data_IF_441297283742
#
_entry.id   IF_441297283742
#
_cell.length_a   1.000
_cell.length_b   1.000
_cell.length_c   1.000
_cell.angle_alpha   90.00
_cell.angle_beta   90.00
_cell.angle_gamma   90.00
#
_symmetry.space_group_name_H-M   'P 1'
#
loop_
_entity.id
_entity.type
_entity.pdbx_description
1 polymer ?
#
# COMPACT_ATOMS: atom_id res chain seq x y z
N UNK A 1 -21.18 4.60 7.26
CA UNK A 1 -20.58 4.54 6.29
C UNK A 1 -20.29 3.58 5.77
N UNK A 2 -20.63 3.05 4.23
CA UNK A 2 -19.53 1.87 4.07
C UNK A 2 -18.41 2.70 3.33
N UNK A 3 -17.34 0.90 3.02
CA UNK A 3 -16.41 1.74 2.79
C UNK A 3 -15.99 2.24 1.29
N UNK A 4 -16.84 2.06 0.26
CA UNK A 4 -16.92 2.50 -0.53
C UNK A 4 -17.22 4.59 -0.47
N UNK A 5 -18.19 5.19 0.07
CA UNK A 5 -18.43 6.37 0.99
C UNK A 5 -16.71 6.90 1.30
N UNK A 6 -15.84 5.75 2.32
CA UNK A 6 -14.50 6.39 2.46
C UNK A 6 -13.84 6.30 1.62
N UNK A 7 -13.90 5.43 0.60
CA UNK A 7 -12.87 6.25 -0.34
C UNK A 7 -13.47 7.04 -1.21
N UNK A 8 -14.92 6.96 -1.42
CA UNK A 8 -15.15 8.20 -2.24
C UNK A 8 -15.06 10.17 -1.35
N UNK A 9 -15.04 9.81 0.04
CA UNK A 9 -14.67 11.03 0.74
C UNK A 9 -13.53 11.11 1.26
N UNK A 10 -12.36 10.44 0.60
CA UNK A 10 -11.11 10.75 0.68
C UNK A 10 -10.54 11.87 -0.74
N UNK A 11 -11.83 11.74 -1.67
CA UNK A 11 -11.64 12.52 -2.81
C UNK A 11 -10.07 12.61 -3.94
N UNK A 12 -10.25 10.97 -3.53
CA UNK A 12 -8.72 10.40 -4.31
C UNK A 12 -8.60 10.90 -5.77
N UNK A 13 -7.86 11.04 -6.67
CA UNK A 13 -8.06 10.91 -7.92
C UNK A 13 -8.02 10.01 -8.50
N UNK A 14 -8.41 9.66 -10.11
CA UNK A 14 -8.91 8.53 -10.47
C UNK A 14 -7.03 7.79 -10.83
N UNK A 15 -5.89 8.23 -10.36
CA UNK A 15 -4.60 7.64 -10.51
C UNK A 15 -4.14 7.19 -9.60
N UNK A 16 -4.64 7.67 -8.33
CA UNK A 16 -4.46 6.73 -7.19
C UNK A 16 -4.91 5.18 -6.73
N UNK A 17 -4.04 4.80 -6.47
CA UNK A 17 -4.51 3.30 -6.39
C UNK A 17 -5.22 3.29 -4.49
N UNK A 18 -6.13 3.00 -4.67
CA UNK A 18 -6.43 2.22 -3.28
C UNK A 18 -6.40 0.86 -2.82
N UNK A 19 -5.79 0.73 -1.73
CA UNK A 19 -5.90 -0.70 -1.23
C UNK A 19 -6.49 -0.69 0.39
N UNK A 20 -7.46 -1.55 0.25
CA UNK A 20 -8.12 -1.89 1.99
C UNK A 20 -7.58 -3.12 2.65
N UNK A 21 -6.83 -3.16 3.61
CA UNK A 21 -6.81 -4.75 4.66
C UNK A 21 -7.40 -4.93 5.91
N UNK A 22 -7.37 -5.97 6.09
CA UNK A 22 -7.78 -6.31 7.60
C UNK A 22 -6.77 -5.56 8.79
N UNK A 23 -6.39 -5.98 9.70
CA UNK A 23 -5.80 -5.74 10.92
C UNK A 23 -5.05 -6.49 11.26
N UNK A 24 -4.89 -7.43 10.74
CA UNK A 24 -3.88 -8.81 10.72
C UNK A 24 -2.26 -8.80 10.94
N UNK A 25 -1.27 -7.89 11.57
CA UNK A 25 -0.78 -7.70 11.84
C UNK A 25 1.02 -8.64 12.07
N UNK A 26 0.31 -10.36 12.15
CA UNK A 26 1.21 -11.12 12.22
C UNK A 26 1.32 -12.08 11.08
N UNK A 27 2.42 -13.09 10.95
CA UNK A 27 2.78 -13.78 9.98
C UNK A 27 1.17 -14.38 8.97
N UNK A 28 0.79 -14.61 7.85
CA UNK A 28 1.66 -14.01 6.69
C UNK A 28 1.59 -12.52 6.30
N UNK A 29 0.50 -11.55 7.47
CA UNK A 29 0.51 -10.34 7.08
C UNK A 29 -1.05 -9.76 6.60
N UNK A 30 -1.70 -8.91 6.75
CA UNK A 30 -3.19 -8.05 6.67
C UNK A 30 -3.34 -8.59 5.05
N UNK A 31 -4.88 -9.03 4.61
CA UNK A 31 -5.35 -9.72 3.72
C UNK A 31 -6.33 -8.41 3.08
N UNK A 32 -6.44 -8.80 1.72
CA UNK A 32 -6.77 -7.57 1.36
C UNK A 32 -8.06 -7.93 0.96
N UNK A 33 -9.00 -6.49 1.47
CA UNK A 33 -10.37 -6.53 1.19
C UNK A 33 -11.00 -6.18 0.63
N UNK A 34 -10.54 -4.84 -0.41
CA UNK A 34 -10.77 -4.04 -1.41
C UNK A 34 -9.64 -3.65 -2.46
N UNK A 35 -9.73 -2.78 -3.37
CA UNK A 35 -8.97 -2.50 -4.11
C UNK A 35 -9.99 -1.52 -5.41
N UNK A 36 -9.12 -0.57 -5.60
CA UNK A 36 -10.08 0.31 -6.73
C UNK A 36 -9.35 -0.35 -8.16
N UNK A 37 -9.99 0.29 -9.22
CA UNK A 37 -9.17 0.13 -10.57
C UNK A 37 -8.02 0.80 -10.53
N UNK A 38 -7.53 1.38 -10.08
CA UNK A 38 -6.24 2.12 -10.15
C UNK A 38 -4.83 1.38 -9.56
N UNK A 39 -5.30 0.67 -8.67
CA UNK A 39 -4.78 -0.25 -7.73
C UNK A 39 -4.61 -1.84 -8.98
N UNK A 40 -5.78 -1.65 -10.03
CA UNK A 40 -5.47 -3.17 -10.79
C UNK A 40 -4.68 -2.80 -12.08
N UNK A 41 -4.81 -1.15 -12.79
CA UNK A 41 -3.93 -0.96 -13.18
C UNK A 41 -2.62 -0.79 -12.96
N UNK A 42 -2.64 -0.06 -12.03
CA UNK A 42 -0.50 0.09 -11.63
C UNK A 42 -0.13 -1.48 -11.67
N UNK A 43 -0.85 -2.26 -10.87
CA UNK A 43 0.26 -3.92 -10.12
C UNK A 43 -0.04 -4.59 -11.39
N UNK A 44 -1.19 -4.76 -11.82
CA UNK A 44 -1.42 -5.56 -13.24
C UNK A 44 -2.48 -6.62 -12.85
N UNK A 45 -2.51 -6.75 -11.26
CA UNK A 45 -3.24 -7.87 -11.15
C UNK A 45 -5.27 -7.31 -10.86
N UNK A 46 -5.54 -8.42 -11.26
CA UNK A 46 -7.48 -8.09 -11.38
C UNK A 46 -7.76 -8.27 -9.31
N UNK A 47 -8.90 -7.53 -9.14
CA UNK A 47 -9.66 -7.64 -7.82
C UNK A 47 -9.76 -9.11 -7.41
N UNK A 48 -10.34 -9.57 -8.80
CA UNK A 48 -10.44 -11.19 -8.14
C UNK A 48 -9.16 -12.16 -7.67
N UNK A 49 -7.95 -11.93 -8.33
CA UNK A 49 -6.88 -12.45 -8.10
C UNK A 49 -6.29 -11.87 -7.02
N UNK A 50 -6.82 -10.66 -5.99
CA UNK A 50 -6.01 -10.31 -5.35
C UNK A 50 -6.91 -9.93 -3.39
N UNK A 51 -8.39 -10.06 -4.00
CA UNK A 51 -9.14 -10.42 -2.61
C UNK A 51 -8.68 -11.72 -1.90
N UNK A 52 -9.01 -11.71 -0.76
CA UNK A 52 -8.39 -12.44 0.40
C UNK A 52 -6.63 -13.13 0.84
N UNK A 53 -5.80 -12.15 -0.49
CA UNK A 53 -4.30 -12.05 -0.57
C UNK A 53 -3.96 -10.98 0.39
N UNK A 54 -2.47 -11.71 0.90
CA UNK A 54 -1.49 -10.18 1.58
C UNK A 54 -1.07 -9.56 0.19
N UNK A 55 -1.15 -8.15 0.72
CA UNK A 55 0.26 -7.07 0.00
C UNK A 55 1.03 -7.40 -0.48
N UNK A 56 1.82 -8.49 0.42
CA UNK A 56 2.97 -9.06 -0.06
C UNK A 56 3.21 -9.82 -0.93
N UNK A 57 2.48 -10.24 -2.19
CA UNK A 57 2.77 -10.49 -2.79
C UNK A 57 3.10 -9.92 -3.88
N UNK A 58 2.97 -7.84 -3.66
CA UNK A 58 4.18 -6.61 -4.86
C UNK A 58 5.66 -6.90 -4.25
N UNK A 59 5.60 -7.54 -2.88
CA UNK A 59 7.31 -7.54 -2.48
C UNK A 59 8.24 -8.58 -2.76
N UNK A 60 9.36 -8.27 -3.61
CA UNK A 60 10.41 -9.18 -3.63
C UNK A 60 11.58 -8.71 -3.33
N UNK A 61 12.49 -9.24 -3.75
CA UNK A 61 14.25 -9.00 -3.68
C UNK A 61 14.37 -7.89 -3.01
N UNK A 62 14.29 -6.77 -3.78
CA UNK A 62 14.63 -5.23 -3.27
C UNK A 62 13.91 -4.42 -2.59
N UNK A 63 12.10 -5.10 -1.83
CA UNK A 63 11.60 -4.30 -1.06
C UNK A 63 12.50 -4.26 0.24
N UNK A 64 12.45 -2.54 0.47
CA UNK A 64 13.30 -3.02 2.32
C UNK A 64 12.83 -3.54 3.28
N UNK A 65 12.94 -4.57 3.68
CA UNK A 65 12.94 -5.19 5.46
C UNK A 65 12.79 -3.62 6.05
N UNK A 66 13.73 -2.85 6.27
CA UNK A 66 13.62 -2.15 7.22
C UNK A 66 12.31 -1.08 7.19
N UNK A 67 12.37 -0.71 5.46
CA UNK A 67 10.86 0.26 5.58
C UNK A 67 9.51 -0.77 5.97
N UNK A 68 9.30 -2.06 5.11
CA UNK A 68 8.34 -2.99 5.87
C UNK A 68 8.20 -2.48 7.94
N UNK A 69 9.15 -3.10 8.29
CA UNK A 69 9.17 -2.99 9.49
C UNK A 69 8.92 -1.74 10.33
N UNK A 70 9.29 -0.83 9.54
CA UNK A 70 8.71 0.49 10.25
C UNK A 70 7.35 0.76 9.83
N UNK A 71 6.33 0.26 8.56
CA UNK A 71 4.90 0.14 8.60
C UNK A 71 4.47 -0.22 9.24
N UNK A 72 5.24 -2.05 9.81
CA UNK A 72 4.18 -2.40 10.93
C UNK A 72 4.27 -1.91 12.13
N UNK A 73 5.28 -1.21 12.55
CA UNK A 73 5.60 -0.56 13.87
C UNK A 73 4.35 0.80 13.51
N UNK A 74 4.09 1.61 12.88
CA UNK A 74 2.98 2.51 12.77
C UNK A 74 1.59 2.04 12.98
N UNK A 75 1.43 1.21 12.43
CA UNK A 75 0.20 0.38 12.02
C UNK A 75 0.02 0.19 13.58
N UNK A 76 0.72 -0.54 14.22
CA UNK A 76 0.81 -1.29 15.81
C UNK A 76 0.22 -0.23 16.92
N UNK A 77 0.77 0.67 16.52
CA UNK A 77 0.67 2.16 17.02
C UNK A 77 -0.34 3.46 16.92
N UNK A 78 -1.40 2.73 15.64
CA UNK A 78 -2.39 3.14 15.16
C UNK A 78 -1.73 4.71 14.45
N UNK A 79 -0.57 4.54 13.99
CA UNK A 79 -0.25 5.86 13.66
C UNK A 79 0.10 5.73 12.07
N UNK A 80 -0.78 6.89 11.03
CA UNK A 80 -0.37 7.43 9.84
C UNK A 80 1.00 7.34 9.51
N UNK A 81 1.56 6.83 8.88
CA UNK A 81 2.60 6.77 7.85
C UNK A 81 2.78 6.42 6.25
N UNK A 82 4.06 7.39 5.80
CA UNK A 82 4.21 7.58 4.65
C UNK A 82 5.49 6.66 4.30
N UNK A 83 5.85 6.08 3.63
CA UNK A 83 7.27 5.24 2.98
C UNK A 83 6.88 5.21 1.69
N UNK A 84 8.40 4.78 1.39
CA UNK A 84 8.58 4.59 -0.24
C UNK A 84 9.05 3.49 -0.36
N UNK A 85 9.22 2.54 -1.32
CA UNK A 85 9.29 1.09 -1.22
C UNK A 85 9.49 0.52 -2.41
N UNK A 86 10.21 -0.25 -2.81
CA UNK A 86 9.73 -1.46 -4.47
C UNK A 86 8.82 -1.82 -4.21
N UNK A 87 8.37 -2.11 -5.52
CA UNK A 87 6.89 -3.29 -5.25
C UNK A 87 7.09 -3.43 -6.93
N UNK A 88 6.74 -5.22 -6.90
CA UNK A 88 6.65 -5.89 -8.27
C UNK A 88 5.38 -5.95 -9.21
N UNK A 89 5.03 -5.65 -10.09
CA UNK A 89 4.01 -5.72 -10.71
C UNK A 89 3.72 -7.01 -11.23
N UNK A 90 2.54 -7.63 -11.73
CA UNK A 90 2.37 -9.32 -12.19
C UNK A 90 3.38 -9.55 -12.99
N UNK A 91 3.91 -8.99 -13.79
CA UNK A 91 5.05 -9.04 -15.31
C UNK A 91 6.13 -9.26 -14.60
N UNK A 92 6.31 -9.20 -13.17
CA UNK A 92 7.69 -8.78 -12.09
C UNK A 92 8.49 -8.08 -12.48
N UNK A 93 7.94 -6.93 -13.15
CA UNK A 93 8.83 -5.42 -13.56
C UNK A 93 8.30 -4.71 -11.74
N UNK A 94 9.39 -4.23 -11.41
CA UNK A 94 10.08 -3.13 -10.71
C UNK A 94 9.72 -2.16 -10.64
N UNK A 95 8.54 -1.66 -9.55
CA UNK A 95 8.53 -0.48 -9.64
C UNK A 95 8.68 0.68 -8.07
N UNK A 96 8.99 1.63 -8.23
CA UNK A 96 8.94 2.70 -6.89
C UNK A 96 7.34 3.16 -6.59
N UNK A 97 7.03 2.49 -5.50
CA UNK A 97 5.58 2.96 -5.16
C UNK A 97 6.06 3.55 -3.84
N UNK A 98 5.23 5.06 -3.81
CA UNK A 98 5.21 5.38 -2.67
C UNK A 98 3.48 5.58 -1.98
N UNK A 99 4.12 4.70 -0.26
CA UNK A 99 2.62 4.49 0.23
C UNK A 99 2.71 5.17 0.94
N UNK A 100 1.09 6.25 1.79
CA UNK A 100 0.34 6.54 2.70
C UNK A 100 -0.74 5.53 3.21
N UNK A 101 -0.57 4.97 4.61
CA UNK A 101 -1.40 4.56 5.23
C UNK A 101 -2.09 5.10 6.33
N UNK A 102 -3.36 4.72 6.12
CA UNK A 102 -4.12 5.25 7.31
C UNK A 102 -4.60 4.07 8.01
N UNK A 103 -4.35 4.00 9.48
CA UNK A 103 -5.01 2.35 10.42
C UNK A 103 -6.27 3.42 10.65
N UNK A 104 -7.49 2.61 10.99
CA UNK A 104 -8.91 2.33 11.23
C UNK A 104 -8.83 1.60 12.78
N UNK A 105 -9.14 2.21 13.55
CA UNK A 105 -9.32 1.78 15.02
C UNK A 105 -10.26 1.32 15.56
N UNK A 106 -10.74 0.47 16.13
CA UNK A 106 -12.40 0.42 17.34
C UNK A 106 -12.02 1.34 17.97
N UNK A 107 -12.97 1.65 19.49
CA UNK A 107 -13.42 1.72 20.27
C UNK A 107 -12.17 1.83 21.56
N UNK A 108 -11.79 0.73 21.69
CA UNK A 108 -10.80 0.55 22.13
C UNK A 108 -9.51 0.32 22.00
N UNK A 109 -9.14 0.78 20.57
CA UNK A 109 -8.16 1.20 20.08
C UNK A 109 -7.09 -0.09 19.23
N UNK A 110 -7.89 -0.46 19.21
CA UNK A 110 -7.17 -2.09 18.22
C UNK A 110 -7.70 -1.71 17.45
N UNK A 111 -5.94 -2.14 16.20
CA UNK A 111 -6.58 -2.02 14.43
C UNK A 111 -7.39 -2.89 14.09
N UNK A 112 -8.55 -2.50 13.45
CA UNK A 112 -9.52 -3.58 12.56
C UNK A 112 -9.36 -3.52 11.37
N UNK A 113 -8.67 -2.61 10.77
CA UNK A 113 -8.50 -2.04 9.22
C UNK A 113 -7.28 -1.04 8.65
N UNK A 114 -6.87 -1.24 8.16
CA UNK A 114 -5.68 0.03 7.21
C UNK A 114 -6.20 0.34 5.73
N UNK A 115 -6.29 1.49 4.97
CA UNK A 115 -6.63 2.06 3.84
C UNK A 115 -5.01 2.75 3.48
N UNK A 116 -4.78 1.74 2.66
CA UNK A 116 -3.32 2.27 2.06
C UNK A 116 -3.65 3.69 0.50
N UNK A 117 -3.14 4.39 0.37
CA UNK A 117 -3.62 5.37 -1.26
C UNK A 117 -1.52 5.12 -1.61
N UNK A 118 -1.55 4.60 -2.32
CA UNK A 118 -0.99 3.92 -3.63
C UNK A 118 -0.37 4.79 -4.93
N UNK A 119 0.84 5.06 -4.89
CA UNK A 119 1.20 5.98 -6.44
C UNK A 119 2.69 5.53 -6.78
N UNK A 120 3.01 5.14 -8.11
CA UNK A 120 4.03 4.73 -8.64
C UNK A 120 4.92 6.02 -8.72
N UNK A 121 6.10 6.27 -8.09
CA UNK A 121 7.10 7.39 -8.34
C UNK A 121 7.77 7.18 -9.90
N UNK A 122 6.67 7.63 -10.63
CA UNK A 122 7.20 8.04 -12.16
C UNK A 122 8.55 9.25 -12.35
N UNK A 123 9.51 8.51 -12.32
CA UNK A 123 10.83 9.44 -13.14
C UNK A 123 10.54 10.36 -14.09
N UNK A 124 10.87 11.82 -13.95
CA UNK A 124 10.48 12.77 -15.01
C UNK A 124 12.07 12.29 -15.83
N UNK A 125 11.63 12.31 -16.50
CA UNK A 125 12.69 12.15 -18.14
C UNK A 125 13.55 13.69 -17.57
N UNK A 126 15.02 13.77 -17.83
CA UNK A 126 15.78 14.56 -17.59
C UNK A 126 16.37 15.28 -16.10
N UNK A 127 15.97 14.52 -15.28
CA UNK A 127 16.72 14.85 -13.68
C UNK A 127 17.64 13.66 -13.27
N UNK A 128 18.77 13.55 -13.79
CA UNK A 128 20.00 13.12 -13.35
C UNK A 128 19.71 12.97 -11.83
N UNK A 129 19.63 11.34 -11.33
CA UNK A 129 19.97 11.29 -9.86
C UNK A 129 21.09 11.63 -9.46
N UNK A 130 21.32 12.55 -8.58
CA UNK A 130 22.52 13.14 -7.36
C UNK A 130 22.52 11.61 -6.63
N UNK A 131 23.32 10.69 -7.58
CA UNK A 131 24.23 9.05 -6.28
C UNK A 131 24.42 10.20 -4.89
N UNK A 132 23.66 9.75 -3.86
CA UNK A 132 24.22 10.58 -2.78
C UNK A 132 23.02 10.12 -1.98
N UNK A 133 23.06 9.23 -1.01
CA UNK A 133 22.76 7.83 -0.25
C UNK A 133 22.86 7.01 0.04
N UNK A 134 23.79 6.48 0.36
CA UNK A 134 24.62 5.14 0.95
C UNK A 134 23.62 4.49 1.99
#
# INVERSE_FOLDING_TARGET
MGLEDLVAALAVDSETAVVVTDGELSHPGPTILYVNGAFERMTGYLSSELLGKTPRLLQGERTSLATRRALARALRKGQRTKVALINYRKSGEAYRCEVEVFPILDRDGVLVNAVALEREVRRRPGRRSTMGDL
#
